data_IF_372515925680
#
_entry.id   IF_372515925680
#
_cell.length_a   1.000
_cell.length_b   1.000
_cell.length_c   1.000
_cell.angle_alpha   90.00
_cell.angle_beta   90.00
_cell.angle_gamma   90.00
#
_symmetry.space_group_name_H-M   'P 1'
#
loop_
_entity.id
_entity.type
_entity.pdbx_description
1 polymer ?
#
# COMPACT_ATOMS: atom_id res chain seq x y z
N UNK A 1 21.86 49.02 32.87
CA UNK A 1 22.16 47.74 33.74
C UNK A 1 21.64 47.17 32.87
N UNK A 2 22.28 45.95 32.57
CA UNK A 2 21.88 45.35 31.86
C UNK A 2 21.03 44.15 32.30
N UNK A 3 19.58 43.50 31.93
CA UNK A 3 19.04 42.22 32.24
C UNK A 3 19.73 40.87 31.43
N UNK A 4 20.04 39.92 32.76
CA UNK A 4 20.54 38.90 31.84
C UNK A 4 19.17 37.74 31.50
N UNK A 5 19.77 37.20 30.59
CA UNK A 5 18.71 36.13 29.55
C UNK A 5 18.97 35.17 30.57
N UNK A 6 17.96 34.09 30.97
CA UNK A 6 18.04 32.71 31.40
C UNK A 6 18.07 32.02 30.55
N UNK A 7 18.79 31.55 29.81
CA UNK A 7 19.34 30.29 28.85
C UNK A 7 18.85 29.10 30.04
N UNK A 8 17.37 28.59 29.77
CA UNK A 8 17.46 27.42 29.89
C UNK A 8 17.61 26.69 28.58
N UNK A 9 18.40 25.53 30.15
CA UNK A 9 18.76 24.39 29.41
C UNK A 9 18.06 23.44 28.81
N UNK A 10 17.56 23.36 27.69
CA UNK A 10 17.06 22.41 27.35
C UNK A 10 17.76 21.30 27.20
N UNK A 11 17.77 20.18 28.53
CA UNK A 11 18.01 19.29 28.32
C UNK A 11 17.00 18.04 27.26
N UNK A 12 18.68 18.18 26.34
CA UNK A 12 18.00 16.89 25.33
C UNK A 12 18.19 15.62 25.85
N UNK A 13 16.88 14.95 25.64
CA UNK A 13 16.09 13.61 26.13
C UNK A 13 16.70 13.05 25.15
N UNK A 14 17.84 12.56 25.47
CA UNK A 14 18.30 11.17 24.63
C UNK A 14 17.24 9.95 24.81
N UNK A 15 16.85 10.14 23.17
CA UNK A 15 15.61 9.09 23.60
C UNK A 15 16.30 7.61 23.78
N UNK A 16 16.10 6.98 24.87
CA UNK A 16 16.90 5.76 25.07
C UNK A 16 15.81 4.76 24.39
N UNK A 17 16.31 4.10 23.32
CA UNK A 17 15.68 3.47 22.22
C UNK A 17 15.30 1.86 23.25
N UNK A 18 13.33 2.42 23.63
CA UNK A 18 12.98 1.07 23.95
C UNK A 18 12.26 1.18 22.58
N UNK A 19 12.55 -0.55 22.02
CA UNK A 19 11.59 -0.83 21.29
C UNK A 19 10.13 -0.78 21.37
N UNK A 20 8.81 -0.25 21.00
CA UNK A 20 7.66 0.02 21.02
C UNK A 20 7.10 -1.58 21.00
N UNK A 21 6.30 -2.20 22.27
CA UNK A 21 5.93 -3.54 22.62
C UNK A 21 4.73 -3.65 22.63
N UNK A 22 3.71 -2.76 21.78
CA UNK A 22 2.22 -2.44 22.41
C UNK A 22 1.75 -2.72 21.23
N UNK A 23 0.09 -1.85 21.68
CA UNK A 23 -1.07 -2.13 20.02
C UNK A 23 -0.79 -0.93 19.88
N UNK A 24 -0.48 -0.91 18.67
CA UNK A 24 -0.58 0.30 17.89
C UNK A 24 -1.90 0.95 17.91
N UNK A 25 -2.61 0.75 17.89
CA UNK A 25 -4.08 1.15 17.76
C UNK A 25 -4.14 1.87 19.08
N UNK A 26 -3.63 1.67 20.31
CA UNK A 26 -3.60 2.30 21.23
C UNK A 26 -2.74 3.32 21.92
N UNK A 27 -1.58 3.75 20.38
CA UNK A 27 -0.53 4.73 20.37
C UNK A 27 -1.18 6.39 20.99
N UNK A 28 -0.82 7.10 21.44
CA UNK A 28 -1.21 8.25 21.72
C UNK A 28 -0.51 9.33 20.92
N UNK A 29 0.76 8.68 20.91
CA UNK A 29 2.20 9.84 20.44
C UNK A 29 1.86 9.29 18.76
N UNK A 30 2.53 10.58 17.89
CA UNK A 30 3.00 9.83 16.48
C UNK A 30 3.95 9.10 16.02
N UNK A 31 3.64 7.88 14.96
CA UNK A 31 4.22 6.43 14.84
C UNK A 31 5.40 6.85 15.15
N UNK A 32 6.14 8.00 13.88
CA UNK A 32 7.42 8.30 13.31
C UNK A 32 8.44 8.64 14.55
N UNK A 33 7.72 8.16 15.45
CA UNK A 33 8.54 8.09 17.07
C UNK A 33 8.97 6.60 16.93
N UNK A 34 8.51 5.90 16.94
CA UNK A 34 8.76 4.30 17.10
C UNK A 34 9.98 4.23 16.52
N UNK A 35 10.94 3.11 17.55
CA UNK A 35 11.82 2.84 16.80
C UNK A 35 11.87 1.12 16.93
N UNK A 36 12.24 0.62 15.54
CA UNK A 36 11.92 -0.79 15.20
C UNK A 36 12.87 -1.98 15.29
N UNK A 37 13.00 -2.57 16.54
CA UNK A 37 13.79 -3.60 16.56
C UNK A 37 14.44 -3.89 14.95
N UNK A 38 15.91 -4.16 14.92
CA UNK A 38 16.61 -5.07 14.00
C UNK A 38 16.62 -6.23 13.79
N UNK A 39 16.24 -6.50 15.02
CA UNK A 39 16.35 -8.11 14.74
C UNK A 39 15.07 -9.01 14.63
N UNK A 40 15.18 -10.22 13.63
CA UNK A 40 14.31 -11.03 13.36
C UNK A 40 13.16 -10.95 13.34
N UNK A 41 12.30 -10.88 12.99
CA UNK A 41 10.76 -11.11 13.08
C UNK A 41 10.22 -12.21 14.51
N UNK A 42 10.00 -12.78 15.34
CA UNK A 42 9.30 -14.00 15.78
C UNK A 42 9.11 -14.88 15.00
N UNK A 43 8.05 -14.12 14.16
CA UNK A 43 7.24 -15.09 13.53
C UNK A 43 7.31 -14.80 11.80
N UNK A 44 7.43 -15.76 11.04
CA UNK A 44 7.69 -15.72 9.29
C UNK A 44 5.96 -15.31 8.99
N UNK A 45 5.59 -14.58 8.26
CA UNK A 45 4.40 -13.93 7.78
C UNK A 45 4.19 -14.59 6.24
N UNK A 46 3.18 -14.74 5.67
CA UNK A 46 2.43 -15.14 4.71
C UNK A 46 2.26 -14.21 3.88
N UNK A 47 2.24 -12.91 2.76
CA UNK A 47 2.02 -11.75 2.69
C UNK A 47 1.43 -12.46 1.30
N UNK A 48 0.49 -11.97 0.59
CA UNK A 48 -0.43 -11.69 -1.01
C UNK A 48 -0.30 -10.37 -0.58
N UNK A 49 0.21 -10.02 -1.87
CA UNK A 49 0.24 -8.43 -2.62
C UNK A 49 -0.26 -8.04 -4.23
N UNK A 50 -1.24 -7.77 -3.75
CA UNK A 50 -1.54 -7.13 -5.07
C UNK A 50 -1.33 -5.31 -5.51
N UNK A 51 -0.87 -5.36 -6.45
CA UNK A 51 -0.27 -4.43 -7.29
C UNK A 51 -0.55 -4.27 -8.45
N UNK A 52 -0.66 -2.82 -9.46
CA UNK A 52 -0.83 -2.95 -10.59
C UNK A 52 0.15 -3.05 -11.50
N UNK A 53 1.45 -2.58 -10.98
CA UNK A 53 2.83 -2.61 -11.86
C UNK A 53 3.53 -2.92 -10.67
N UNK A 54 4.95 -3.96 -10.79
CA UNK A 54 6.19 -4.21 -10.43
C UNK A 54 7.04 -3.23 -10.52
N UNK A 55 7.76 -2.26 -9.70
CA UNK A 55 8.77 -1.53 -10.43
C UNK A 55 9.74 -2.53 -10.32
N UNK A 56 10.62 -2.05 -11.95
CA UNK A 56 12.16 -2.79 -12.06
C UNK A 56 12.94 -1.68 -12.36
N UNK A 57 13.82 -1.43 -11.69
CA UNK A 57 15.08 -0.39 -11.87
C UNK A 57 14.30 0.81 -11.49
N UNK A 58 14.85 2.12 -11.65
CA UNK A 58 14.43 3.48 -11.22
C UNK A 58 13.34 3.55 -11.83
N UNK A 59 12.05 3.45 -12.50
CA UNK A 59 11.44 4.01 -13.37
C UNK A 59 10.04 2.98 -12.30
N UNK A 60 9.80 3.61 -11.26
CA UNK A 60 9.08 3.68 -10.16
C UNK A 60 7.77 4.59 -9.68
N UNK A 61 6.81 4.59 -10.00
CA UNK A 61 5.86 5.74 -9.64
C UNK A 61 5.68 5.88 -7.84
N UNK A 62 5.43 6.40 -7.17
CA UNK A 62 5.04 7.00 -5.94
C UNK A 62 4.60 5.65 -5.46
N UNK A 63 3.41 5.56 -6.00
CA UNK A 63 2.58 3.95 -5.35
C UNK A 63 3.48 2.54 -5.43
N UNK A 64 4.21 2.55 -6.77
CA UNK A 64 5.35 1.20 -7.03
C UNK A 64 6.01 1.61 -5.90
N UNK A 65 6.61 2.39 -5.87
CA UNK A 65 7.76 2.80 -4.87
C UNK A 65 7.68 2.66 -3.47
N UNK A 66 6.83 3.09 -3.10
CA UNK A 66 5.40 2.73 -1.80
C UNK A 66 5.34 0.99 -1.59
N UNK A 67 4.68 0.41 -2.21
CA UNK A 67 4.65 -1.18 -2.08
C UNK A 67 6.32 -1.46 -1.92
N UNK A 68 7.04 -1.09 -2.92
CA UNK A 68 8.18 -2.28 -3.55
C UNK A 68 8.89 -2.24 -1.67
N UNK A 69 9.35 -0.62 -1.18
CA UNK A 69 10.07 -0.62 -0.40
C UNK A 69 9.38 -0.99 1.22
N UNK A 70 8.28 -1.10 1.03
CA UNK A 70 7.81 -1.77 2.25
C UNK A 70 7.77 -3.13 2.11
N UNK A 71 7.40 -3.78 0.90
CA UNK A 71 7.75 -5.64 0.90
C UNK A 71 8.91 -5.91 0.92
N UNK A 72 9.73 -5.50 0.18
CA UNK A 72 11.24 -5.72 0.37
C UNK A 72 11.94 -5.60 1.91
N UNK A 73 11.31 -4.77 2.68
CA UNK A 73 11.67 -5.06 3.84
C UNK A 73 11.49 -5.56 4.67
N UNK A 74 10.22 -6.35 4.40
CA UNK A 74 9.67 -7.47 5.09
C UNK A 74 10.10 -8.52 4.70
N UNK A 75 10.14 -8.67 3.75
CA UNK A 75 10.66 -10.09 2.86
C UNK A 75 12.67 -10.26 3.27
N UNK A 76 13.25 -9.07 3.73
CA UNK A 76 14.37 -9.13 4.14
C UNK A 76 14.51 -9.47 6.03
N UNK A 77 13.29 -9.09 6.35
CA UNK A 77 13.07 -9.54 7.91
C UNK A 77 12.80 -10.64 7.93
N UNK A 78 12.64 -12.06 6.77
CA UNK A 78 11.97 -13.26 6.85
C UNK A 78 10.33 -13.49 6.21
N UNK A 79 9.74 -12.86 6.04
CA UNK A 79 8.33 -12.91 5.15
C UNK A 79 8.08 -13.32 3.85
N UNK A 80 7.73 -14.22 3.55
CA UNK A 80 7.47 -14.71 2.46
C UNK A 80 6.37 -14.06 1.87
N UNK A 81 6.66 -12.87 0.51
CA UNK A 81 5.71 -12.22 0.08
C UNK A 81 5.33 -12.71 -1.41
N UNK A 82 4.61 -12.78 -1.84
CA UNK A 82 4.00 -13.42 -3.67
C UNK A 82 3.39 -12.04 -4.03
N UNK A 83 3.99 -11.55 -4.62
CA UNK A 83 3.21 -10.37 -5.50
C UNK A 83 2.47 -10.65 -6.84
N UNK A 84 1.39 -10.50 -6.96
CA UNK A 84 0.40 -10.76 -7.85
C UNK A 84 0.24 -9.08 -8.85
N UNK A 85 0.81 -8.99 -10.03
CA UNK A 85 1.26 -8.06 -10.58
C UNK A 85 0.86 -8.28 -12.30
N UNK A 86 0.54 -7.19 -12.92
CA UNK A 86 1.53 -7.19 -14.27
C UNK A 86 2.18 -7.65 -15.31
N UNK A 87 2.13 -7.79 -16.28
CA UNK A 87 3.53 -8.64 -16.76
C UNK A 87 4.10 -6.87 -17.46
N UNK A 88 5.34 -6.83 -17.04
CA UNK A 88 6.24 -5.85 -17.07
C UNK A 88 6.32 -5.58 -18.60
N UNK A 89 6.28 -4.54 -19.34
CA UNK A 89 6.92 -4.01 -20.38
C UNK A 89 7.85 -4.42 -21.40
N UNK A 90 9.38 -4.02 -20.56
CA UNK A 90 10.25 -4.68 -21.02
C UNK A 90 10.33 -5.81 -19.82
N UNK A 91 11.41 -6.87 -20.90
CA UNK A 91 11.47 -8.34 -20.30
C UNK A 91 12.66 -8.35 -19.54
N UNK A 92 13.36 -7.16 -19.54
CA UNK A 92 14.51 -6.96 -19.19
C UNK A 92 14.12 -6.73 -17.25
N UNK A 93 13.03 -6.13 -17.17
CA UNK A 93 12.40 -6.09 -15.96
C UNK A 93 11.78 -7.00 -14.86
N UNK A 94 11.54 -7.80 -15.75
CA UNK A 94 11.26 -9.71 -15.26
C UNK A 94 12.55 -10.08 -14.78
N UNK A 95 13.37 -9.80 -15.59
CA UNK A 95 14.51 -10.64 -15.22
C UNK A 95 15.57 -10.27 -14.24
N UNK A 96 15.25 -8.77 -14.02
CA UNK A 96 15.20 -7.76 -12.79
C UNK A 96 14.45 -7.99 -11.17
N UNK A 97 13.68 -8.58 -11.57
CA UNK A 97 12.75 -8.94 -9.97
C UNK A 97 13.73 -9.37 -8.88
N UNK A 98 13.27 -9.12 -7.94
CA UNK A 98 13.84 -8.70 -6.59
C UNK A 98 13.70 -10.68 -5.95
N UNK A 99 15.21 -11.42 -6.04
CA UNK A 99 15.25 -12.56 -5.44
C UNK A 99 14.43 -12.92 -4.09
N UNK A 100 14.34 -11.72 -3.40
CA UNK A 100 13.60 -12.08 -1.91
C UNK A 100 12.30 -11.94 -1.97
N UNK A 101 11.25 -11.83 -3.13
CA UNK A 101 10.02 -12.01 -3.36
C UNK A 101 9.83 -12.68 -4.61
N UNK A 102 7.99 -13.87 -4.65
CA UNK A 102 7.88 -14.25 -5.55
C UNK A 102 7.13 -13.61 -6.41
N UNK A 103 7.56 -12.73 -7.44
CA UNK A 103 6.66 -12.38 -8.36
C UNK A 103 5.70 -13.16 -9.20
N UNK A 104 4.42 -12.97 -9.68
CA UNK A 104 3.45 -13.98 -10.44
C UNK A 104 3.21 -12.84 -10.95
N UNK A 105 3.36 -12.70 -12.52
CA UNK A 105 2.90 -12.00 -13.43
C UNK A 105 1.80 -12.61 -14.57
N UNK A 106 0.88 -11.48 -14.46
CA UNK A 106 -0.06 -11.97 -15.23
C UNK A 106 0.04 -12.00 -17.00
N UNK A 107 -1.06 -12.43 -17.87
CA UNK A 107 -0.32 -12.64 -19.13
C UNK A 107 -0.34 -10.93 -20.13
N UNK A 108 -0.97 -10.09 -19.54
CA UNK A 108 -0.89 -8.61 -19.69
C UNK A 108 0.00 -7.43 -19.51
N UNK A 109 0.21 -6.51 -19.79
CA UNK A 109 0.86 -4.91 -19.68
C UNK A 109 -0.37 -4.37 -18.81
N UNK A 110 -1.49 -4.75 -18.29
CA UNK A 110 -2.47 -4.16 -17.45
C UNK A 110 -2.62 -5.10 -16.97
N UNK A 111 -3.18 -4.88 -15.41
CA UNK A 111 -3.33 -5.77 -14.24
C UNK A 111 -5.05 -6.69 -14.83
N UNK A 112 -4.51 -7.68 -15.39
CA UNK A 112 -5.73 -9.15 -15.39
C UNK A 112 -6.28 -9.32 -14.07
N UNK A 113 -7.34 -8.87 -13.44
CA UNK A 113 -7.49 -9.06 -12.01
C UNK A 113 -8.61 -10.55 -12.21
N UNK A 114 -8.93 -11.00 -12.83
CA UNK A 114 -8.83 -12.50 -12.59
C UNK A 114 -8.01 -13.41 -13.22
N UNK A 115 -7.18 -13.15 -13.81
CA UNK A 115 -5.65 -13.74 -14.11
C UNK A 115 -4.92 -13.91 -12.34
N UNK A 116 -4.59 -12.38 -12.06
CA UNK A 116 -4.01 -12.84 -10.99
C UNK A 116 -4.75 -13.20 -9.69
N UNK A 117 -5.89 -13.58 -9.66
CA UNK A 117 -7.17 -13.84 -8.67
C UNK A 117 -6.83 -15.43 -8.61
N UNK A 118 -6.74 -16.05 -9.93
CA UNK A 118 -6.35 -17.47 -9.98
C UNK A 118 -5.50 -17.61 -9.86
N UNK A 119 -4.29 -17.11 -9.68
CA UNK A 119 -3.02 -17.53 -9.24
C UNK A 119 -2.59 -17.18 -7.85
N UNK A 120 -3.43 -16.37 -7.28
CA UNK A 120 -3.44 -16.42 -5.54
C UNK A 120 -4.33 -17.33 -5.36
N UNK A 121 -5.42 -18.03 -5.43
CA UNK A 121 -5.78 -18.96 -5.36
C UNK A 121 -5.82 -19.94 -5.72
N UNK A 122 -4.42 -20.47 -6.28
CA UNK A 122 -3.81 -21.38 -6.30
C UNK A 122 -2.49 -21.58 -5.25
N UNK A 123 -2.16 -20.38 -4.75
CA UNK A 123 -0.79 -20.26 -4.41
C UNK A 123 -1.70 -20.28 -2.83
N UNK A 124 -2.81 -19.46 -2.21
CA UNK A 124 -3.33 -19.62 -0.92
C UNK A 124 -3.74 -21.21 -1.29
N UNK A 125 -3.95 -21.93 -1.89
CA UNK A 125 -4.40 -23.20 -1.80
C UNK A 125 -2.61 -24.10 -1.22
N UNK A 126 -1.08 -23.91 -1.95
CA UNK A 126 -0.42 -24.60 -1.80
C UNK A 126 0.26 -24.40 -0.77
N UNK A 127 0.35 -22.67 -0.15
CA UNK A 127 0.51 -22.66 1.16
C UNK A 127 -0.18 -22.40 2.63
N UNK A 128 -1.60 -23.16 2.59
CA UNK A 128 -1.93 -23.34 3.81
C UNK A 128 -2.65 -22.13 3.95
N UNK A 129 -2.83 -21.26 3.01
CA UNK A 129 -3.74 -19.72 3.00
C UNK A 129 -2.80 -18.62 3.46
N UNK A 130 -2.61 -17.32 3.34
CA UNK A 130 -2.22 -16.17 3.38
C UNK A 130 -2.43 -15.68 4.93
N UNK A 131 -1.47 -15.23 5.62
CA UNK A 131 -1.73 -14.35 6.89
C UNK A 131 -1.92 -13.15 6.77
N UNK A 132 -1.80 -12.45 5.41
CA UNK A 132 -2.31 -11.51 5.27
C UNK A 132 -2.37 -11.20 3.72
N UNK A 133 -3.11 -10.25 3.54
CA UNK A 133 -3.71 -10.10 1.49
C UNK A 133 -3.61 -8.51 1.51
N UNK A 134 -2.23 -8.13 0.77
CA UNK A 134 -2.66 -6.42 0.73
C UNK A 134 -2.97 -6.65 -0.62
N UNK A 135 -3.76 -5.50 -0.78
CA UNK A 135 -3.75 -4.46 -2.07
C UNK A 135 -3.54 -3.26 -2.07
N UNK A 136 -2.98 -2.96 -3.16
CA UNK A 136 -2.29 -1.45 -2.95
C UNK A 136 -3.43 -0.94 -3.95
N UNK A 137 -3.93 -0.03 -3.88
CA UNK A 137 -4.88 0.86 -4.48
C UNK A 137 -5.97 0.06 -5.01
N UNK A 138 -6.50 0.16 -6.02
CA UNK A 138 -7.68 -0.96 -6.25
C UNK A 138 -7.39 -2.26 -7.43
N UNK A 139 -6.41 -2.69 -6.69
CA UNK A 139 -6.17 -4.15 -7.52
C UNK A 139 -6.17 -5.22 -7.16
N UNK A 140 -7.00 -5.31 -5.70
CA UNK A 140 -8.16 -6.56 -5.66
C UNK A 140 -9.67 -6.36 -6.06
N UNK A 141 -10.30 -5.98 -6.99
CA UNK A 141 -11.89 -6.19 -6.86
C UNK A 141 -12.06 -6.54 -5.60
N UNK A 142 -13.70 -5.37 -4.74
CA UNK A 142 -14.03 -5.83 -3.93
C UNK A 142 -15.00 -8.09 -4.05
N UNK A 143 -15.22 -8.21 -5.22
CA UNK A 143 -15.84 -9.07 -5.74
C UNK A 143 -15.35 -10.29 -5.26
N UNK A 144 -13.56 -10.21 -5.29
CA UNK A 144 -12.88 -11.35 -4.74
C UNK A 144 -12.56 -10.98 -3.68
N UNK A 145 -12.43 -9.87 -3.00
CA UNK A 145 -11.80 -9.99 -1.52
C UNK A 145 -13.09 -10.08 -1.07
N UNK A 146 -14.30 -10.22 -0.96
CA UNK A 146 -15.34 -10.60 -0.22
C UNK A 146 -15.60 -11.91 0.40
N UNK A 147 -15.38 -12.18 1.33
CA UNK A 147 -15.22 -13.62 2.41
C UNK A 147 -13.81 -14.00 2.26
N UNK A 148 -12.51 -13.32 1.89
CA UNK A 148 -11.57 -12.97 3.22
C UNK A 148 -11.25 -12.36 4.21
N UNK A 149 -10.80 -13.09 4.73
CA UNK A 149 -9.77 -12.73 6.36
C UNK A 149 -9.29 -11.62 5.80
N UNK A 150 -8.44 -11.05 6.97
CA UNK A 150 -7.21 -10.53 7.01
C UNK A 150 -6.82 -9.75 5.35
N UNK A 151 -7.61 -9.37 4.93
CA UNK A 151 -7.14 -8.02 4.01
C UNK A 151 -7.17 -6.81 4.10
N UNK A 152 -5.93 -5.97 4.17
CA UNK A 152 -5.29 -4.91 3.98
C UNK A 152 -5.23 -4.06 2.94
N UNK A 153 -6.05 -2.91 2.77
CA UNK A 153 -5.56 -2.03 1.37
C UNK A 153 -5.68 -0.85 1.93
N UNK A 154 -4.62 -0.32 0.67
CA UNK A 154 -3.62 0.82 1.15
C UNK A 154 -3.68 1.55 0.14
N UNK A 155 -4.67 2.70 -0.08
CA UNK A 155 -4.91 3.98 -0.73
C UNK A 155 -4.05 5.01 -0.87
N UNK A 156 -3.66 5.98 -2.21
CA UNK A 156 -2.98 6.90 -2.18
C UNK A 156 -4.21 7.72 -2.82
N UNK A 157 -4.46 9.18 -1.86
CA UNK A 157 -5.46 10.14 -2.09
C UNK A 157 -6.26 10.57 -3.39
N UNK A 158 -5.39 10.62 -4.50
CA UNK A 158 -6.14 11.13 -5.72
C UNK A 158 -7.43 10.42 -6.03
N UNK A 159 -8.03 9.13 -5.91
CA UNK A 159 -9.16 8.77 -6.27
C UNK A 159 -10.17 8.83 -4.91
N UNK A 160 -9.30 8.85 -3.91
CA UNK A 160 -10.47 9.09 -2.41
C UNK A 160 -10.71 10.74 -2.61
N UNK A 161 -9.47 11.41 -2.50
CA UNK A 161 -9.98 12.85 -3.20
C UNK A 161 -10.56 13.27 -4.11
N UNK A 162 -10.37 12.49 -5.63
CA UNK A 162 -11.29 12.71 -6.33
C UNK A 162 -12.90 12.29 -6.16
N UNK A 163 -13.17 11.33 -5.05
CA UNK A 163 -14.54 10.64 -5.15
C UNK A 163 -15.09 11.85 -3.95
N UNK A 164 -14.49 12.29 -2.51
CA UNK A 164 -14.71 13.37 -1.76
C UNK A 164 -14.92 14.80 -2.67
N UNK A 165 -13.99 15.13 -2.94
CA UNK A 165 -14.14 16.05 -3.65
C UNK A 165 -15.17 16.26 -4.39
N UNK A 166 -15.41 15.70 -5.40
CA UNK A 166 -16.90 15.69 -6.29
C UNK A 166 -18.08 15.06 -5.83
N UNK A 167 -18.58 14.46 -4.38
CA UNK A 167 -19.27 14.19 -3.51
C UNK A 167 -19.82 15.12 -3.09
N UNK A 168 -19.04 16.32 -2.79
CA UNK A 168 -18.30 17.68 -1.87
C UNK A 168 -19.01 18.58 -2.97
N UNK A 169 -18.73 18.49 -4.21
CA UNK A 169 -19.04 19.46 -5.10
C UNK A 169 -20.39 19.16 -5.80
N UNK A 170 -21.04 17.76 -5.86
CA UNK A 170 -22.45 17.89 -5.83
C UNK A 170 -23.21 18.08 -4.66
N UNK A 171 -23.23 17.60 -3.61
CA UNK A 171 -23.44 18.16 -2.20
C UNK A 171 -23.98 20.01 -2.11
N UNK A 172 -22.38 20.73 -2.58
CA UNK A 172 -22.36 21.66 -2.18
C UNK A 172 -22.80 22.62 -3.73
N UNK A 173 -23.36 22.01 -4.24
CA UNK A 173 -23.74 22.55 -5.64
C UNK A 173 -24.68 23.04 -5.65
N UNK A 174 -24.88 24.50 -6.23
CA UNK A 174 -26.19 25.58 -6.39
C UNK A 174 -27.45 24.42 -7.38
N UNK A 175 -28.60 24.69 -6.96
CA UNK A 175 -29.71 24.21 -7.78
C UNK A 175 -29.84 24.60 -8.84
N UNK A 176 -29.32 25.79 -9.54
CA UNK A 176 -29.12 26.20 -11.08
C UNK A 176 -27.61 26.12 -11.30
N UNK A 177 -26.48 26.12 -11.16
CA UNK A 177 -25.06 25.24 -11.91
C UNK A 177 -25.43 24.33 -12.89
N UNK A 178 -24.99 24.00 -13.80
CA UNK A 178 -25.20 22.96 -15.01
C UNK A 178 -23.74 21.80 -14.47
N UNK A 179 -24.03 20.95 -14.98
CA UNK A 179 -23.48 19.69 -14.74
C UNK A 179 -23.06 19.75 -16.37
N UNK A 180 -21.07 19.34 -16.22
CA UNK A 180 -20.59 19.36 -17.35
C UNK A 180 -20.82 17.37 -17.93
N UNK A 181 -21.24 17.51 -19.28
CA UNK A 181 -21.36 16.05 -19.84
C UNK A 181 -20.42 15.00 -19.61
N UNK A 182 -18.98 15.50 -19.13
CA UNK A 182 -18.09 14.56 -18.24
C UNK A 182 -18.07 14.63 -16.73
N UNK A 183 -19.06 15.62 -15.88
CA UNK A 183 -19.72 15.45 -14.88
C UNK A 183 -20.57 14.23 -14.55
N UNK A 184 -21.77 14.20 -15.62
CA UNK A 184 -22.85 13.51 -15.93
C UNK A 184 -22.04 11.92 -16.38
N UNK A 185 -21.21 11.54 -16.80
CA UNK A 185 -20.41 10.56 -17.72
C UNK A 185 -19.70 9.82 -16.28
N UNK A 186 -18.69 10.61 -15.21
CA UNK A 186 -18.27 10.13 -14.31
C UNK A 186 -19.08 9.82 -13.28
N UNK A 187 -20.37 10.51 -12.64
CA UNK A 187 -21.47 9.94 -11.94
C UNK A 187 -21.88 8.71 -12.36
N UNK A 188 -22.32 8.68 -13.35
CA UNK A 188 -23.19 7.15 -13.81
C UNK A 188 -21.59 6.37 -14.27
N UNK A 189 -20.57 6.30 -13.81
CA UNK A 189 -19.40 5.08 -13.56
C UNK A 189 -18.95 5.08 -15.26
N UNK A 190 -19.21 5.67 -16.11
CA UNK A 190 -18.81 5.52 -17.37
C UNK A 190 -17.46 5.87 -17.98
N UNK A 191 -16.82 6.38 -16.84
CA UNK A 191 -15.23 7.40 -17.55
C UNK A 191 -14.46 5.72 -16.82
N UNK A 192 -13.81 5.68 -17.90
CA UNK A 192 -12.75 4.73 -18.19
C UNK A 192 -11.40 5.47 -17.50
#
# INVERSE_FOLDING_TARGET
KSAAINTETTTAITPTSSTYAGNLLKLESSWNVLSFSSEPCPKSLKIALFVKKWPAKGNAGGLERHAQTLHRVLAQRGHQVHVFTSLPRDPEEALASDKSMDIHFTNSTELDKQAAWSEFQNMNRRLNGFDIIHTESVCLPYNFARGLSNVVATWHGIIYEGIHSRILRELTREADEPRTPTDDQALKGTLN
#
